data_IF_605113152498
#
_entry.id   IF_605113152498
#
_cell.length_a   1.000
_cell.length_b   1.000
_cell.length_c   1.000
_cell.angle_alpha   90.00
_cell.angle_beta   90.00
_cell.angle_gamma   90.00
#
_symmetry.space_group_name_H-M   'P 1'
#
loop_
_entity.id
_entity.type
_entity.pdbx_description
1 polymer ?
#
# COMPACT_ATOMS: atom_id res chain seq x y z
N UNK A 1 9.09 6.35 -10.18
CA UNK A 1 7.91 7.15 -10.03
C UNK A 1 8.35 8.88 -10.45
N UNK A 2 7.95 9.25 -11.59
CA UNK A 2 8.38 10.83 -11.98
C UNK A 2 7.64 11.48 -10.89
N UNK A 3 8.72 12.40 -10.23
CA UNK A 3 7.87 13.53 -9.29
C UNK A 3 8.06 14.89 -9.62
N UNK A 4 7.30 15.73 -9.50
CA UNK A 4 6.97 17.15 -10.00
C UNK A 4 7.60 17.99 -8.94
N UNK A 5 7.28 17.96 -7.55
CA UNK A 5 8.10 18.12 -6.43
C UNK A 5 9.48 17.45 -5.70
N UNK A 6 9.96 18.55 -5.47
CA UNK A 6 11.63 18.21 -4.49
C UNK A 6 11.72 19.72 -3.73
N UNK A 7 10.58 19.42 -3.04
CA UNK A 7 10.74 20.87 -1.94
C UNK A 7 12.10 20.75 -1.64
N UNK A 8 13.28 21.12 -1.47
CA UNK A 8 14.44 21.49 -1.15
C UNK A 8 14.44 22.82 0.13
N UNK A 9 13.62 22.59 1.26
CA UNK A 9 13.44 24.11 2.18
C UNK A 9 14.66 24.72 2.32
N UNK A 10 15.59 24.57 1.29
CA UNK A 10 16.47 25.47 1.65
C UNK A 10 17.04 26.26 -0.11
N UNK A 11 16.07 26.28 -1.22
CA UNK A 11 16.10 26.32 -2.08
C UNK A 11 15.75 27.62 -2.74
N UNK A 12 14.76 27.55 -1.96
CA UNK A 12 13.76 29.11 -1.77
C UNK A 12 12.96 28.99 -2.72
N UNK A 13 12.27 27.59 -3.35
CA UNK A 13 11.86 26.77 -4.79
C UNK A 13 9.97 27.83 -4.07
N UNK A 14 9.07 28.40 -5.19
CA UNK A 14 7.89 28.82 -4.98
C UNK A 14 7.08 28.38 -6.39
N UNK A 15 6.27 27.38 -5.92
CA UNK A 15 5.33 26.87 -6.96
C UNK A 15 4.56 27.94 -8.25
N UNK A 16 5.39 27.64 -9.59
CA UNK A 16 4.80 28.58 -10.71
C UNK A 16 5.87 29.52 -11.11
N UNK A 17 7.30 29.97 -10.51
CA UNK A 17 7.91 31.18 -11.05
C UNK A 17 9.37 29.97 -11.98
N UNK A 18 9.21 28.24 -12.17
CA UNK A 18 10.60 27.79 -12.12
C UNK A 18 9.65 26.61 -12.67
N UNK A 19 10.94 26.29 -14.04
CA UNK A 19 10.15 24.66 -14.36
C UNK A 19 10.74 23.92 -13.05
N UNK A 20 9.91 22.99 -12.91
CA UNK A 20 9.64 21.83 -12.31
C UNK A 20 11.34 20.85 -12.67
N UNK A 21 11.85 20.48 -12.27
CA UNK A 21 12.79 19.41 -12.11
C UNK A 21 12.06 17.80 -12.05
N UNK A 22 12.34 17.21 -13.02
CA UNK A 22 11.27 15.71 -13.28
C UNK A 22 12.62 14.93 -12.61
N UNK A 23 12.33 14.68 -10.86
CA UNK A 23 12.81 13.84 -10.04
C UNK A 23 12.74 12.19 -10.80
N UNK A 24 13.14 11.58 -11.06
CA UNK A 24 13.14 9.96 -10.91
C UNK A 24 13.57 9.56 -9.79
N UNK A 25 12.42 8.91 -8.76
CA UNK A 25 12.97 8.14 -7.44
C UNK A 25 12.11 6.73 -7.80
N UNK A 26 13.55 5.99 -7.71
CA UNK A 26 12.73 4.38 -7.27
C UNK A 26 12.09 4.09 -5.98
N UNK A 27 11.08 3.16 -6.30
CA UNK A 27 10.33 2.90 -4.30
C UNK A 27 10.49 0.98 -5.14
N UNK A 28 10.29 0.43 -3.81
CA UNK A 28 10.40 -0.86 -4.13
C UNK A 28 8.89 -1.27 -3.26
N UNK A 29 8.10 -2.08 -4.11
CA UNK A 29 6.61 -2.15 -3.63
C UNK A 29 6.91 -3.08 -3.46
N UNK A 30 5.73 -3.55 -2.13
CA UNK A 30 5.40 -5.35 -1.85
C UNK A 30 3.99 -5.54 -1.53
N UNK A 31 3.12 -6.15 -2.63
CA UNK A 31 2.18 -6.70 -2.19
C UNK A 31 1.33 -7.62 -1.95
N UNK A 32 0.19 -7.83 -0.92
CA UNK A 32 -0.64 -8.98 -1.22
C UNK A 32 0.12 -9.45 0.26
N UNK A 33 0.52 -8.76 1.11
CA UNK A 33 1.12 -9.61 2.31
C UNK A 33 0.42 -10.03 3.46
N UNK A 34 0.32 -11.60 3.49
CA UNK A 34 -0.77 -11.54 4.93
C UNK A 34 -0.37 -10.98 5.64
N UNK A 35 -1.01 -10.26 6.80
CA UNK A 35 -0.59 -10.34 8.25
C UNK A 35 -1.58 -10.93 9.17
N UNK A 36 -2.19 -11.86 8.80
CA UNK A 36 -3.15 -13.03 9.57
C UNK A 36 -3.90 -14.13 9.09
N UNK A 37 -3.63 -15.07 9.65
CA UNK A 37 -4.68 -16.05 8.89
C UNK A 37 -6.03 -16.06 8.32
N UNK A 38 -6.27 -16.26 7.62
CA UNK A 38 -7.57 -16.04 6.66
C UNK A 38 -8.65 -16.65 7.80
N UNK A 39 -9.82 -15.28 7.58
CA UNK A 39 -10.51 -15.29 8.22
C UNK A 39 -11.91 -16.23 8.07
N UNK A 40 -11.85 -17.30 7.16
CA UNK A 40 -12.86 -18.44 6.68
C UNK A 40 -13.11 -19.33 7.56
N UNK A 41 -13.97 -19.91 7.72
CA UNK A 41 -14.71 -21.15 8.28
C UNK A 41 -14.96 -20.85 9.73
N UNK A 42 -13.93 -21.64 10.75
CA UNK A 42 -13.72 -21.10 12.15
C UNK A 42 -13.28 -20.11 12.30
N UNK A 43 -12.43 -19.48 11.84
CA UNK A 43 -12.80 -18.07 11.50
C UNK A 43 -13.02 -17.42 11.42
N UNK A 44 -14.43 -17.51 11.10
CA UNK A 44 -15.41 -16.38 11.01
C UNK A 44 -15.98 -15.90 11.98
N UNK A 45 -15.76 -14.15 11.83
CA UNK A 45 -16.47 -13.55 13.56
C UNK A 45 -15.45 -13.92 14.70
N UNK A 46 -14.32 -14.66 14.53
CA UNK A 46 -13.55 -14.37 15.70
C UNK A 46 -12.21 -13.38 15.65
N UNK A 47 -11.68 -12.59 16.65
CA UNK A 47 -10.20 -12.29 16.47
C UNK A 47 -9.30 -13.02 15.53
N UNK A 48 -8.88 -11.59 14.33
CA UNK A 48 -7.87 -12.44 13.69
C UNK A 48 -6.53 -13.29 14.51
N UNK A 49 -6.56 -14.35 13.86
CA UNK A 49 -5.14 -15.21 14.26
C UNK A 49 -4.03 -14.88 13.28
N UNK A 50 -2.39 -15.01 14.72
CA UNK A 50 -1.76 -14.54 14.20
C UNK A 50 -0.96 -15.43 12.63
N UNK A 51 -0.39 -15.12 11.68
CA UNK A 51 0.15 -15.73 10.58
C UNK A 51 1.13 -17.16 11.06
N UNK A 52 0.88 -17.84 10.52
CA UNK A 52 1.45 -19.20 10.86
C UNK A 52 3.26 -19.05 10.83
N UNK A 53 3.93 -18.13 10.45
CA UNK A 53 5.02 -17.60 9.45
C UNK A 53 5.31 -17.25 8.61
N UNK A 54 6.51 -17.62 7.77
CA UNK A 54 6.73 -16.97 6.62
C UNK A 54 7.60 -17.74 5.62
N UNK A 55 7.09 -18.20 4.59
CA UNK A 55 8.16 -18.72 3.57
C UNK A 55 8.14 -17.79 2.47
N UNK A 56 9.01 -17.66 1.42
CA UNK A 56 9.59 -17.07 0.77
C UNK A 56 7.67 -16.76 -0.29
N UNK A 57 7.78 -15.35 -0.42
CA UNK A 57 6.40 -15.12 -0.93
C UNK A 57 6.69 -14.21 -2.02
N UNK A 58 6.08 -14.39 -3.37
CA UNK A 58 5.71 -13.39 -4.48
C UNK A 58 4.88 -11.89 -3.99
N UNK A 59 5.47 -11.04 -2.93
CA UNK A 59 4.46 -10.02 -3.04
C UNK A 59 4.55 -8.94 -4.23
N UNK A 60 4.09 -8.95 -5.02
CA UNK A 60 3.58 -8.00 -5.95
C UNK A 60 2.52 -8.12 -7.14
N UNK A 61 1.20 -8.77 -6.29
CA UNK A 61 0.00 -8.66 -6.37
C UNK A 61 -1.01 -8.12 -5.17
N UNK A 62 -2.06 -7.30 -5.69
CA UNK A 62 -2.49 -6.79 -4.57
C UNK A 62 -3.47 -8.11 -4.09
N UNK A 63 -3.59 -8.20 -2.41
CA UNK A 63 -4.77 -9.54 -1.99
C UNK A 63 -5.82 -8.42 -2.06
N UNK A 64 -6.74 -9.65 -2.72
CA UNK A 64 -8.28 -9.18 -2.43
C UNK A 64 -8.84 -8.48 -1.73
N UNK A 65 -10.18 -7.55 -1.59
CA UNK A 65 -10.70 -6.82 -0.98
C UNK A 65 -11.55 -7.80 -0.16
N UNK A 66 -11.88 -6.96 1.17
CA UNK A 66 -12.49 -7.88 2.19
C UNK A 66 -14.37 -7.66 1.33
N UNK A 67 -15.45 -8.48 1.58
CA UNK A 67 -16.62 -8.85 1.35
C UNK A 67 -17.53 -7.89 1.53
N UNK A 68 -17.96 -7.00 0.49
CA UNK A 68 -18.60 -5.46 0.39
C UNK A 68 -19.65 -5.39 -0.72
N UNK A 69 -20.36 -4.86 -0.26
CA UNK A 69 -21.38 -4.36 -1.29
C UNK A 69 -21.28 -4.28 -2.71
N UNK A 70 -21.10 -5.19 -4.18
CA UNK A 70 -21.03 -4.99 -5.03
C UNK A 70 -20.93 -4.24 -6.43
N UNK A 71 -21.77 -3.18 -5.80
CA UNK A 71 -21.59 -1.73 -6.25
C UNK A 71 -20.35 -0.80 -6.25
N UNK A 72 -19.33 -1.18 -5.03
CA UNK A 72 -18.32 -0.66 -4.56
C UNK A 72 -17.04 -1.55 -5.59
N UNK A 73 -17.10 -2.21 -5.81
CA UNK A 73 -16.65 -3.45 -6.52
C UNK A 73 -16.24 -3.45 -8.22
N UNK A 74 -15.23 -3.68 -8.44
CA UNK A 74 -15.26 -3.78 -10.30
C UNK A 74 -13.74 -3.28 -10.86
N UNK A 75 -13.76 -3.55 -12.12
CA UNK A 75 -12.08 -2.55 -12.43
C UNK A 75 -11.99 -1.46 -12.51
N UNK A 76 -13.02 -1.05 -12.85
CA UNK A 76 -13.31 1.01 -12.91
C UNK A 76 -13.56 1.12 -11.74
N UNK A 77 -13.46 -0.02 -10.59
CA UNK A 77 -13.13 1.10 -9.24
C UNK A 77 -12.04 0.53 -8.44
N UNK A 78 -11.06 0.13 -9.30
CA UNK A 78 -9.97 0.04 -8.62
C UNK A 78 -9.67 -1.48 -7.99
N UNK A 79 -10.90 -1.80 -7.47
CA UNK A 79 -11.61 -3.38 -6.50
C UNK A 79 -11.72 -4.61 -7.65
N UNK A 80 -10.51 -4.96 -8.08
CA UNK A 80 -10.58 -6.11 -9.39
C UNK A 80 -11.53 -7.73 -8.47
N UNK A 81 -11.36 -8.17 -6.92
CA UNK A 81 -11.56 -9.08 -6.60
C UNK A 81 -11.70 -8.92 -4.63
N UNK A 82 -12.62 -10.01 -4.73
CA UNK A 82 -13.62 -9.82 -3.28
C UNK A 82 -13.25 -11.21 -2.65
N UNK A 83 -12.79 -11.68 -1.62
CA UNK A 83 -12.85 -12.79 -1.00
C UNK A 83 -12.83 -12.50 0.74
N UNK A 84 -13.28 -13.49 1.60
CA UNK A 84 -13.12 -13.92 2.71
C UNK A 84 -11.73 -13.55 3.35
N UNK A 85 -11.10 -14.32 2.76
CA UNK A 85 -9.30 -14.24 2.97
C UNK A 85 -8.96 -13.02 2.08
N UNK A 86 -8.86 -11.91 2.77
CA UNK A 86 -8.72 -10.55 2.41
C UNK A 86 -7.78 -9.87 3.48
N UNK A 87 -7.24 -10.70 4.39
CA UNK A 87 -6.23 -9.78 5.43
C UNK A 87 -4.57 -9.62 4.84
N UNK A 88 -4.52 -8.43 4.08
CA UNK A 88 -3.09 -8.47 3.57
C UNK A 88 -3.06 -6.91 3.45
N UNK A 89 -1.60 -6.67 3.69
CA UNK A 89 -1.49 -5.67 3.92
C UNK A 89 -0.27 -4.96 2.20
N UNK A 90 -0.14 -4.10 1.80
CA UNK A 90 1.36 -3.47 0.75
C UNK A 90 1.95 -2.72 1.75
N UNK A 91 3.26 -3.03 1.19
CA UNK A 91 5.03 -1.82 2.09
C UNK A 91 5.11 -0.81 0.44
N UNK A 92 5.69 -0.14 0.55
CA UNK A 92 5.77 0.68 -0.16
C UNK A 92 7.27 1.51 0.71
N UNK A 93 7.90 1.43 0.02
CA UNK A 93 9.53 2.06 0.96
C UNK A 93 10.17 2.76 -0.25
N UNK A 94 11.11 3.25 0.26
CA UNK A 94 11.96 4.39 -0.20
C UNK A 94 13.38 2.99 -1.00
N UNK A 95 13.96 2.78 -1.77
CA UNK A 95 14.87 2.41 -2.79
C UNK A 95 15.46 0.96 -1.73
N UNK A 96 15.50 0.10 -1.58
CA UNK A 96 16.42 -1.19 -0.67
C UNK A 96 17.56 -1.16 -1.51
N UNK A 97 18.27 -0.20 -1.10
CA UNK A 97 19.88 -0.46 -1.41
C UNK A 97 20.45 -1.25 -0.52
N UNK A 98 21.40 -2.14 -0.94
CA UNK A 98 22.54 -3.13 -0.29
C UNK A 98 23.61 -2.33 0.50
N UNK A 99 23.06 -1.98 1.55
CA UNK A 99 23.84 -1.01 2.59
C UNK A 99 23.07 -0.53 3.84
N UNK A 100 23.67 -0.75 4.70
CA UNK A 100 23.58 0.06 6.49
C UNK A 100 22.07 0.32 6.30
N UNK A 101 20.91 -0.62 6.68
CA UNK A 101 19.74 -0.37 7.18
C UNK A 101 19.36 0.76 7.18
N UNK A 102 18.98 1.52 6.78
CA UNK A 102 18.34 3.15 6.68
C UNK A 102 17.14 2.85 7.41
N UNK A 103 16.72 3.31 8.99
CA UNK A 103 15.54 3.66 9.05
C UNK A 103 14.84 4.65 8.89
N UNK A 104 13.46 4.76 8.21
CA UNK A 104 12.68 5.38 7.66
C UNK A 104 11.24 5.61 8.86
N UNK A 105 10.98 6.57 8.77
CA UNK A 105 9.76 7.08 9.30
C UNK A 105 8.41 6.43 9.26
N UNK A 106 8.07 4.99 9.65
CA UNK A 106 6.69 3.85 9.05
C UNK A 106 5.49 5.25 9.10
N UNK A 107 4.88 5.11 8.31
CA UNK A 107 2.70 5.63 8.19
C UNK A 107 2.07 4.45 8.24
N UNK A 108 1.26 4.19 8.78
CA UNK A 108 0.51 3.21 8.50
C UNK A 108 -1.11 3.70 8.25
N UNK A 109 -1.36 3.38 6.62
CA UNK A 109 -2.58 3.64 6.42
C UNK A 109 -3.85 2.46 6.43
N UNK A 110 -4.79 3.74 7.08
CA UNK A 110 -6.45 2.49 7.18
C UNK A 110 -7.19 3.27 6.26
N UNK A 111 -7.84 2.60 4.87
CA UNK A 111 -8.91 2.93 4.63
C UNK A 111 -9.93 3.23 5.27
N UNK A 112 -11.22 4.82 4.44
CA UNK A 112 -12.12 4.92 5.02
C UNK A 112 -13.17 3.81 4.57
N UNK A 113 -14.40 4.16 3.96
CA UNK A 113 -15.48 3.35 3.69
C UNK A 113 -16.29 3.26 4.64
N UNK A 114 -16.59 3.94 5.95
CA UNK A 114 -18.30 3.55 7.12
C UNK A 114 -18.19 2.34 7.28
N UNK A 115 -16.77 1.75 7.86
CA UNK A 115 -16.25 -0.24 7.50
C UNK A 115 -17.56 -0.81 7.31
N UNK A 116 -18.23 -1.18 6.26
CA UNK A 116 -18.97 -1.50 5.11
C UNK A 116 -18.19 -1.77 3.38
N UNK A 117 -17.41 -0.89 3.37
CA UNK A 117 -16.57 -0.76 1.91
C UNK A 117 -14.86 -0.42 2.30
N UNK A 118 -14.69 -0.61 1.13
CA UNK A 118 -12.93 -0.09 0.91
C UNK A 118 -12.08 -1.02 0.81
N UNK A 119 -10.93 -0.55 0.25
CA UNK A 119 -9.58 -1.92 -0.09
C UNK A 119 -8.41 -0.75 0.52
N UNK A 120 -7.22 -1.38 0.69
CA UNK A 120 -6.23 -0.97 0.93
C UNK A 120 -5.46 -0.63 -0.90
N UNK A 121 -6.01 -1.42 -1.68
CA UNK A 121 -5.41 -1.02 -3.51
C UNK A 121 -5.62 -0.03 -3.67
N UNK A 122 -6.76 1.08 -3.54
CA UNK A 122 -7.45 1.91 -3.66
C UNK A 122 -6.30 3.16 -3.44
N UNK A 123 -5.51 2.76 -2.38
CA UNK A 123 -4.42 3.99 -1.98
C UNK A 123 -2.90 3.68 -2.52
N UNK A 124 -2.37 3.85 -3.91
CA UNK A 124 -1.42 3.30 -3.96
C UNK A 124 0.15 4.43 -3.16
N UNK A 125 0.40 3.82 -2.24
CA UNK A 125 1.52 4.88 -1.41
C UNK A 125 3.08 5.20 -2.14
N UNK A 126 2.90 4.71 -3.51
CA UNK A 126 4.50 4.74 -3.86
C UNK A 126 4.21 6.58 -4.07
N UNK A 127 3.60 6.98 -4.04
CA UNK A 127 4.63 8.60 -4.40
C UNK A 127 4.84 9.27 -2.95
N UNK A 128 4.16 8.60 -1.97
CA UNK A 128 4.83 9.18 -0.54
C UNK A 128 6.35 8.54 -0.38
N UNK A 129 6.37 7.13 -0.44
CA UNK A 129 7.39 6.59 -0.09
C UNK A 129 8.44 7.21 -0.99
N UNK A 130 8.63 7.66 -2.12
CA UNK A 130 9.57 8.40 -2.93
C UNK A 130 10.32 9.94 -2.07
N UNK A 131 9.68 9.91 -0.96
CA UNK A 131 10.29 11.39 -0.68
C UNK A 131 10.75 10.82 0.61
#
# INVERSE_FOLDING_TARGET
VYLYDDPDPRSGYRPGQTPVERIKSNVSVFLGIPYALPPVKEGRFRPPRPHRGWQVIQAVDFGPACPQPTRFTGATKGIRDMHEDCLYLNIFTPTIESGLARRYPVMFYIHGGEFTKGASNLFPGHVLAAF
#
